data_IF_860528650225
#
_entry.id   IF_860528650225
#
_cell.length_a   1.000
_cell.length_b   1.000
_cell.length_c   1.000
_cell.angle_alpha   90.00
_cell.angle_beta   90.00
_cell.angle_gamma   90.00
#
_symmetry.space_group_name_H-M   'P 1'
#
loop_
_entity.id
_entity.type
_entity.pdbx_description
1 polymer ?
#
# COMPACT_ATOMS: atom_id res chain seq x y z
N UNK A 1 3.51 -13.26 -14.61
CA UNK A 1 2.83 -11.86 -13.82
C UNK A 1 2.90 -10.74 -14.76
N UNK A 2 1.81 -10.36 -14.71
CA UNK A 2 1.90 -9.10 -15.35
C UNK A 2 1.38 -7.83 -13.83
N UNK A 3 2.49 -6.94 -13.86
CA UNK A 3 2.97 -6.43 -12.46
C UNK A 3 1.97 -4.62 -12.41
N UNK A 4 1.51 -4.54 -14.02
CA UNK A 4 0.38 -3.82 -14.29
C UNK A 4 -1.02 -3.96 -13.65
N UNK A 5 -1.28 -5.31 -14.29
CA UNK A 5 -2.80 -5.32 -13.30
C UNK A 5 -2.77 -5.95 -12.13
N UNK A 6 -1.63 -6.55 -11.43
CA UNK A 6 -1.66 -6.65 -10.08
C UNK A 6 -1.95 -5.14 -9.46
N UNK A 7 -0.85 -4.01 -9.85
CA UNK A 7 -1.32 -2.34 -9.11
C UNK A 7 -2.86 -2.22 -9.52
N UNK A 8 -3.55 -2.73 -10.84
CA UNK A 8 -4.72 -2.66 -11.41
C UNK A 8 -5.82 -2.39 -10.43
N UNK A 9 -5.62 -3.88 -9.48
CA UNK A 9 -5.82 -4.84 -8.60
C UNK A 9 -6.22 -4.35 -7.46
N UNK A 10 -4.83 -3.63 -6.77
CA UNK A 10 -4.79 -3.28 -5.46
C UNK A 10 -5.56 -1.57 -5.11
N UNK A 11 -5.04 -0.93 -6.76
CA UNK A 11 -6.03 0.43 -7.04
C UNK A 11 -7.23 0.04 -6.87
N UNK A 12 -8.34 -0.53 -7.61
CA UNK A 12 -9.12 -1.37 -7.66
C UNK A 12 -10.07 -1.01 -6.30
N UNK A 13 -9.47 -2.31 -5.62
CA UNK A 13 -9.82 -2.59 -4.11
C UNK A 13 -9.66 -1.48 -3.21
N UNK A 14 -8.88 -0.65 -2.94
CA UNK A 14 -8.88 1.05 -2.75
C UNK A 14 -10.13 1.66 -2.99
N UNK A 15 -10.44 2.06 -4.26
CA UNK A 15 -11.40 2.52 -4.81
C UNK A 15 -12.46 2.04 -4.53
N UNK A 16 -13.01 0.96 -4.69
CA UNK A 16 -13.84 0.01 -4.74
C UNK A 16 -14.35 0.41 -2.94
N UNK A 17 -13.50 0.04 -2.11
CA UNK A 17 -13.35 0.11 -0.96
C UNK A 17 -13.72 -1.54 -0.28
N UNK A 18 -13.09 -2.49 -1.26
CA UNK A 18 -13.44 -4.17 -1.45
C UNK A 18 -12.02 -4.81 -0.98
N UNK A 19 -12.04 -5.66 0.19
CA UNK A 19 -11.07 -5.86 -0.04
C UNK A 19 -10.71 -6.85 -1.18
N UNK A 20 -8.99 -7.42 -0.77
CA UNK A 20 -8.79 -8.18 -1.63
C UNK A 20 -8.11 -9.26 -1.40
N UNK A 21 -7.36 -10.73 -2.02
CA UNK A 21 -6.69 -11.62 -1.66
C UNK A 21 -5.65 -11.04 -1.39
N UNK A 22 -4.77 -11.37 -1.00
CA UNK A 22 -3.05 -11.31 -1.13
C UNK A 22 -2.61 -11.69 -2.06
N UNK A 23 -1.62 -10.70 -2.93
CA UNK A 23 -1.06 -10.83 -4.21
C UNK A 23 -0.31 -12.27 -4.53
N UNK A 24 0.14 -12.59 -3.02
CA UNK A 24 0.96 -14.04 -3.02
C UNK A 24 0.16 -15.31 -3.11
N UNK A 25 -0.92 -15.39 -2.72
CA UNK A 25 -2.13 -16.25 -3.29
C UNK A 25 -2.21 -17.00 -4.49
N UNK A 26 -1.63 -16.13 -5.66
CA UNK A 26 -1.78 -16.35 -6.36
C UNK A 26 -0.93 -16.37 -7.38
N UNK A 27 0.67 -15.74 -6.87
CA UNK A 27 1.87 -15.30 -7.15
C UNK A 27 2.73 -15.73 -5.90
N UNK A 28 2.87 -17.04 -5.87
CA UNK A 28 3.87 -17.31 -4.70
C UNK A 28 5.29 -17.00 -4.29
N UNK A 29 5.79 -16.87 -5.94
CA UNK A 29 6.97 -16.69 -5.77
C UNK A 29 7.20 -14.99 -6.11
N UNK A 30 6.40 -14.40 -5.85
CA UNK A 30 6.46 -12.65 -5.83
C UNK A 30 7.57 -12.35 -4.56
N UNK A 31 8.61 -11.86 -4.93
CA UNK A 31 9.36 -11.40 -4.19
C UNK A 31 9.49 -9.47 -3.71
N UNK A 32 10.18 -9.15 -2.49
CA UNK A 32 10.03 -7.96 -2.31
C UNK A 32 10.52 -6.98 -3.58
N UNK A 33 11.21 -7.09 -4.29
CA UNK A 33 11.54 -6.23 -5.28
C UNK A 33 10.42 -6.03 -6.41
N UNK A 34 9.73 -6.96 -6.45
CA UNK A 34 9.04 -6.86 -7.36
C UNK A 34 7.73 -6.07 -6.59
N UNK A 35 7.43 -6.65 -5.21
CA UNK A 35 6.39 -5.87 -4.38
C UNK A 35 6.53 -4.34 -4.52
N UNK A 36 7.56 -3.83 -4.52
CA UNK A 36 8.15 -2.75 -4.53
C UNK A 36 7.25 -1.63 -5.85
N UNK A 37 8.29 -2.81 -6.94
CA UNK A 37 7.74 -2.27 -8.35
C UNK A 37 6.07 -2.13 -8.47
N UNK A 38 5.62 -3.08 -7.62
CA UNK A 38 3.94 -2.55 -8.05
C UNK A 38 3.48 -1.66 -7.55
N UNK A 39 3.69 -1.52 -6.44
CA UNK A 39 3.78 -0.21 -5.25
C UNK A 39 4.22 1.50 -6.27
N UNK A 40 5.35 1.17 -6.84
CA UNK A 40 5.22 2.47 -7.89
C UNK A 40 4.50 2.81 -8.78
N UNK A 41 4.10 1.51 -9.14
CA UNK A 41 2.64 1.69 -10.11
C UNK A 41 1.85 2.19 -9.69
N UNK A 42 1.89 1.35 -8.46
CA UNK A 42 0.12 2.40 -7.62
C UNK A 42 0.29 3.33 -7.29
N UNK A 43 1.56 4.15 -6.92
CA UNK A 43 1.57 5.62 -6.36
C UNK A 43 2.11 6.42 -7.73
N UNK A 44 2.32 5.89 -8.85
CA UNK A 44 2.21 6.74 -9.77
C UNK A 44 0.92 6.72 -10.68
N UNK A 45 -0.17 6.27 -10.78
CA UNK A 45 -1.71 6.23 -10.84
C UNK A 45 -2.14 7.55 -9.99
N UNK A 46 -2.08 7.40 -8.55
CA UNK A 46 -2.47 7.99 -8.15
C UNK A 46 -2.52 9.55 -7.95
N UNK A 47 -0.57 9.54 -7.97
CA UNK A 47 -0.35 11.01 -9.00
C UNK A 47 -0.90 11.43 -9.89
N UNK A 48 -1.12 10.68 -10.84
CA UNK A 48 -1.09 10.20 -11.76
C UNK A 48 -3.06 11.70 -11.87
N UNK A 49 -3.65 10.94 -11.13
CA UNK A 49 -5.36 11.25 -10.82
C UNK A 49 -5.37 12.35 -9.63
N UNK A 50 -4.22 13.00 -9.70
CA UNK A 50 -4.14 14.49 -8.56
C UNK A 50 -3.33 13.99 -7.05
N UNK A 51 -3.08 13.39 -6.54
CA UNK A 51 -2.46 13.39 -5.13
C UNK A 51 -0.89 13.26 -5.36
N UNK A 52 -0.48 14.05 -4.17
CA UNK A 52 0.51 14.92 -3.60
C UNK A 52 1.01 14.41 -2.56
N UNK A 53 2.32 13.73 -2.97
CA UNK A 53 3.04 12.32 -1.99
C UNK A 53 3.90 13.59 -1.10
N UNK A 54 3.68 13.80 0.50
CA UNK A 54 3.57 14.41 1.37
C UNK A 54 4.88 14.16 2.60
N UNK A 55 5.04 12.57 1.95
CA UNK A 55 5.93 11.62 3.39
C UNK A 55 5.87 10.38 2.60
N UNK A 56 6.61 9.69 3.87
CA UNK A 56 6.62 8.40 3.92
C UNK A 56 6.61 7.57 5.41
N UNK A 57 5.62 6.53 5.12
CA UNK A 57 5.78 5.80 6.71
C UNK A 57 6.70 4.38 6.65
N UNK A 58 7.15 3.92 7.58
CA UNK A 58 8.52 2.88 7.73
C UNK A 58 7.73 2.03 8.59
N UNK A 59 7.83 0.80 8.39
CA UNK A 59 7.22 -0.31 9.01
C UNK A 59 8.42 -1.12 8.73
N UNK A 60 8.32 -2.16 10.21
CA UNK A 60 8.98 -3.46 10.32
C UNK A 60 10.12 -2.81 10.97
N UNK A 61 10.22 -2.09 11.60
CA UNK A 61 11.87 -0.99 11.75
C UNK A 61 12.62 -1.63 13.10
N UNK A 62 11.98 -2.82 13.87
CA UNK A 62 12.50 -3.65 15.04
C UNK A 62 13.55 -4.79 13.94
N UNK A 63 14.72 -5.46 14.54
CA UNK A 63 15.01 -6.67 14.17
C UNK A 63 13.90 -7.83 14.86
N UNK A 64 13.75 -7.89 15.97
CA UNK A 64 12.52 -8.73 16.79
C UNK A 64 11.24 -8.50 15.35
N UNK A 65 10.55 -7.71 14.69
CA UNK A 65 9.60 -7.71 14.22
C UNK A 65 9.91 -7.81 12.82
N UNK A 66 11.11 -8.05 12.58
CA UNK A 66 11.43 -7.78 11.00
C UNK A 66 11.55 -10.00 11.18
N UNK A 67 11.81 -10.54 12.08
CA UNK A 67 12.15 -11.82 12.41
C UNK A 67 10.44 -12.40 12.31
N UNK A 68 9.92 -12.27 13.56
CA UNK A 68 8.37 -12.67 13.15
C UNK A 68 7.72 -12.49 11.93
N UNK A 69 7.64 -11.60 11.11
CA UNK A 69 7.38 -11.20 9.67
C UNK A 69 8.36 -12.12 8.78
N UNK A 70 9.20 -12.51 8.86
CA UNK A 70 10.56 -13.30 7.96
C UNK A 70 10.79 -12.49 6.74
N UNK A 71 10.87 -11.06 7.11
CA UNK A 71 11.79 -10.00 6.58
C UNK A 71 13.21 -9.87 6.78
N UNK A 72 13.97 -9.17 6.49
CA UNK A 72 15.66 -8.81 6.71
C UNK A 72 15.83 -7.42 6.47
N UNK A 73 14.66 -6.59 6.38
CA UNK A 73 14.67 -5.09 6.45
C UNK A 73 13.86 -4.26 6.44
N UNK A 74 13.53 -3.21 7.18
CA UNK A 74 12.44 -2.60 7.01
C UNK A 74 11.52 -2.30 5.54
N UNK A 75 10.16 -1.79 6.09
CA UNK A 75 9.28 -1.63 4.81
C UNK A 75 9.19 -0.54 4.80
N UNK A 76 8.65 0.16 3.34
CA UNK A 76 7.97 1.69 3.76
C UNK A 76 7.23 1.94 2.68
N UNK A 77 6.21 2.80 2.98
CA UNK A 77 4.97 3.01 1.67
C UNK A 77 4.90 4.89 1.79
N UNK A 78 4.03 5.22 0.95
CA UNK A 78 4.71 6.61 0.25
C UNK A 78 3.08 7.43 1.17
N UNK A 79 3.01 8.51 1.84
CA UNK A 79 1.73 8.65 1.98
C UNK A 79 1.49 10.35 1.18
N UNK A 80 0.06 10.25 0.71
CA UNK A 80 -0.50 11.19 0.11
C UNK A 80 -1.43 12.50 0.94
N UNK A 81 -1.37 13.70 0.07
CA UNK A 81 -1.84 14.31 0.92
C UNK A 81 -3.13 13.88 1.25
N UNK A 82 -4.23 13.41 0.64
CA UNK A 82 -5.36 13.02 0.99
C UNK A 82 -5.49 11.95 2.09
N UNK A 83 -4.40 11.43 2.86
CA UNK A 83 -4.42 10.57 4.13
C UNK A 83 -4.37 11.16 5.24
N UNK A 84 -3.97 13.16 4.63
CA UNK A 84 -3.94 13.72 6.17
C UNK A 84 -5.53 13.70 6.55
N UNK A 85 -5.38 13.83 7.77
CA UNK A 85 -6.56 14.35 8.47
C UNK A 85 -6.69 15.23 9.67
N UNK A 86 -6.93 16.33 9.57
CA UNK A 86 -6.44 17.83 10.81
C UNK A 86 -7.02 16.74 12.01
N UNK A 87 -6.34 17.24 12.98
CA UNK A 87 -7.09 17.13 14.39
C UNK A 87 -8.30 17.94 14.79
N UNK A 88 -9.37 16.99 15.40
CA UNK A 88 -10.92 17.34 15.63
C UNK A 88 -11.93 16.84 13.98
N UNK A 89 -11.25 16.60 12.92
CA UNK A 89 -12.05 16.43 12.04
C UNK A 89 -12.97 15.21 12.13
N UNK A 90 -13.72 14.79 12.09
CA UNK A 90 -14.45 13.48 12.00
C UNK A 90 -13.77 12.60 10.75
N UNK A 91 -13.31 11.29 11.31
CA UNK A 91 -13.10 10.22 10.22
C UNK A 91 -14.23 9.61 9.65
N UNK A 92 -14.65 9.41 8.42
CA UNK A 92 -15.82 8.68 7.85
C UNK A 92 -15.26 7.40 7.37
N UNK A 93 -15.62 6.58 7.81
CA UNK A 93 -15.53 4.76 8.43
C UNK A 93 -15.98 4.80 6.71
N UNK A 94 -16.60 5.24 5.84
CA UNK A 94 -16.67 4.25 4.98
C UNK A 94 -15.84 4.55 3.66
N UNK A 95 -14.67 5.96 3.94
CA UNK A 95 -13.41 6.08 3.21
C UNK A 95 -12.78 4.82 3.07
N UNK A 96 -12.80 3.75 4.24
CA UNK A 96 -11.77 2.78 4.42
C UNK A 96 -12.33 1.15 3.73
N UNK A 97 -11.45 0.42 4.00
CA UNK A 97 -12.11 -1.04 3.63
C UNK A 97 -12.30 -1.69 5.18
N UNK A 98 -11.62 -1.24 6.06
CA UNK A 98 -11.60 -1.81 7.44
C UNK A 98 -11.34 -0.64 8.02
N UNK A 99 -12.48 0.25 8.62
CA UNK A 99 -12.28 1.23 9.35
C UNK A 99 -11.51 1.14 11.03
#
# INVERSE_FOLDING_TARGET
MNKTELAERLIRAASDRVATTPLTDDFPDLDVDTAYTIQDTVVEARRASGAVIVGAKLGLTSKAKQEQMNVDEPLYGWLSHDMHIDTGEPLVCDRFIQP
#
